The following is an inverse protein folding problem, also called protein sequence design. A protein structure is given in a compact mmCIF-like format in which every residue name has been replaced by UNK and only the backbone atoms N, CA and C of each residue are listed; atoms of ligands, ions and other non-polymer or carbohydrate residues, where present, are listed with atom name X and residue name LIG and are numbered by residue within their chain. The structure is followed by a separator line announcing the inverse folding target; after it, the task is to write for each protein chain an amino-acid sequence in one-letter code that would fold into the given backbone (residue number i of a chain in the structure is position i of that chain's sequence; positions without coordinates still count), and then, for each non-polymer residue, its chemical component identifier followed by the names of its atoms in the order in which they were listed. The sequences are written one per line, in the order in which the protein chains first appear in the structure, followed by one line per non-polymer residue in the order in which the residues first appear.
data_IF_070061595735
#
_entry.id   IF_070061595735
#
_cell.length_a   1.000
_cell.length_b   1.000
_cell.length_c   1.000
_cell.angle_alpha   90.00
_cell.angle_beta   90.00
_cell.angle_gamma   90.00
#
_symmetry.space_group_name_H-M   'P 1'
#
loop_
_entity.id
_entity.type
_entity.pdbx_description
1 polymer ?
#
# COMPACT_ATOMS: atom_id res chain seq x y z
N UNK A 1 -2.96 19.66 4.69
CA UNK A 1 -3.68 20.29 3.27
C UNK A 1 -2.59 19.56 2.52
N UNK A 2 -3.28 18.96 1.52
CA UNK A 2 -2.47 18.82 -0.04
C UNK A 2 -1.79 19.98 -0.67
N UNK A 3 -0.88 19.11 -1.50
CA UNK A 3 0.12 19.95 -1.74
C UNK A 3 0.00 20.30 -3.39
N UNK A 4 -0.81 19.28 -3.75
CA UNK A 4 -1.42 19.60 -5.54
C UNK A 4 -3.46 20.46 -4.87
N UNK A 5 -3.92 21.00 -5.87
CA UNK A 5 -5.49 20.86 -5.81
C UNK A 5 -5.61 19.70 -7.10
N UNK A 6 -6.78 18.73 -6.51
CA UNK A 6 -7.17 17.87 -7.44
C UNK A 6 -7.99 18.38 -8.30
N UNK A 7 -8.12 18.23 -9.67
CA UNK A 7 -8.39 18.78 -10.88
C UNK A 7 -9.72 18.15 -10.78
N UNK A 8 -10.40 19.03 -12.24
CA UNK A 8 -11.94 18.52 -12.00
C UNK A 8 -12.25 17.71 -13.99
N UNK A 9 -12.98 17.63 -14.39
CA UNK A 9 -13.32 17.25 -15.46
C UNK A 9 -13.39 19.09 -16.79
N UNK A 10 -13.68 19.95 -16.08
CA UNK A 10 -13.51 21.19 -16.29
C UNK A 10 -12.34 22.27 -16.34
N UNK A 11 -11.21 22.13 -15.20
CA UNK A 11 -10.08 22.31 -15.06
C UNK A 11 -9.00 21.75 -15.93
N UNK A 12 -9.28 20.21 -16.14
CA UNK A 12 -8.27 19.35 -16.72
C UNK A 12 -8.33 20.01 -17.98
N UNK A 13 -6.96 19.48 -18.74
CA UNK A 13 -6.88 19.59 -20.15
C UNK A 13 -6.63 18.38 -20.98
N UNK A 14 -6.49 18.33 -22.46
CA UNK A 14 -6.52 17.03 -23.37
C UNK A 14 -6.55 15.77 -22.43
N UNK A 15 -5.54 15.03 -22.22
CA UNK A 15 -5.96 13.25 -22.21
C UNK A 15 -6.40 13.24 -21.03
N UNK A 16 -5.38 14.61 -19.94
CA UNK A 16 -6.77 14.04 -18.65
C UNK A 16 -8.28 14.68 -18.45
N UNK A 17 -7.94 15.53 -19.12
CA UNK A 17 -9.62 15.66 -19.02
C UNK A 17 -10.67 14.41 -19.59
N UNK A 18 -9.95 13.84 -20.47
CA UNK A 18 -10.71 12.52 -21.52
C UNK A 18 -10.70 11.67 -20.45
N UNK A 19 -9.21 11.11 -20.02
CA UNK A 19 -9.29 10.12 -18.67
C UNK A 19 -10.41 10.40 -17.32
N UNK A 20 -9.94 11.76 -17.16
CA UNK A 20 -11.44 11.75 -16.06
C UNK A 20 -12.48 11.39 -16.07
N UNK A 21 -12.97 12.55 -17.51
CA UNK A 21 -14.56 12.31 -17.96
C UNK A 21 -14.93 10.79 -18.10
N UNK A 22 -13.98 9.88 -18.90
CA UNK A 22 -14.77 8.38 -18.80
C UNK A 22 -14.33 7.48 -17.49
N UNK A 23 -13.85 8.07 -16.34
CA UNK A 23 -13.96 7.34 -14.86
C UNK A 23 -15.50 8.44 -14.36
N UNK A 24 -15.91 9.27 -14.67
CA UNK A 24 -16.65 10.00 -14.22
C UNK A 24 -18.01 8.91 -14.70
N UNK A 25 -18.18 8.82 -15.83
CA UNK A 25 -18.79 8.27 -16.60
C UNK A 25 -19.30 7.20 -16.64
N UNK A 26 -18.24 6.27 -15.70
CA UNK A 26 -18.27 4.92 -15.29
C UNK A 26 -18.76 4.54 -13.71
N UNK A 27 -18.41 5.72 -13.06
CA UNK A 27 -18.15 5.13 -11.62
C UNK A 27 -19.23 6.33 -10.90
N UNK A 28 -19.19 7.25 -11.59
CA UNK A 28 -20.57 8.75 -10.91
C UNK A 28 -19.35 9.89 -10.19
N UNK A 29 -18.28 9.15 -9.10
CA UNK A 29 -17.41 10.24 -8.85
C UNK A 29 -15.97 9.55 -8.85
N UNK A 30 -15.06 10.76 -8.74
CA UNK A 30 -13.76 10.06 -8.62
C UNK A 30 -12.61 10.28 -7.49
N UNK A 31 -12.33 9.51 -6.85
CA UNK A 31 -10.96 9.94 -5.78
C UNK A 31 -10.58 11.14 -5.62
N UNK A 32 -9.80 11.47 -4.94
CA UNK A 32 -9.26 12.34 -4.42
C UNK A 32 -7.13 12.05 -5.20
N UNK A 33 -7.08 11.26 -4.98
CA UNK A 33 -6.12 10.66 -4.98
C UNK A 33 -5.87 10.31 -6.90
N UNK A 34 -6.88 10.43 -7.51
CA UNK A 34 -7.45 9.92 -9.18
C UNK A 34 -7.51 11.71 -9.98
N UNK A 35 -7.93 12.07 -8.69
CA UNK A 35 -8.29 13.74 -9.67
C UNK A 35 -7.27 14.16 -9.42
N UNK A 36 -6.24 14.20 -8.28
CA UNK A 36 -4.88 15.04 -8.22
C UNK A 36 -3.97 14.32 -8.98
N UNK A 37 -3.72 12.53 -9.56
CA UNK A 37 -2.65 12.28 -10.96
C UNK A 37 -2.93 13.19 -11.65
N UNK A 38 -4.18 13.46 -12.37
CA UNK A 38 -4.86 14.08 -13.20
C UNK A 38 -3.64 15.51 -13.78
N UNK A 39 -3.19 16.00 -12.78
CA UNK A 39 -1.38 16.64 -12.90
C UNK A 39 -0.27 16.22 -14.12
N UNK A 40 -0.41 15.19 -14.06
CA UNK A 40 0.06 14.34 -14.97
C UNK A 40 -0.84 13.23 -15.55
N UNK A 41 -1.39 13.45 -17.13
CA UNK A 41 -1.66 12.14 -17.57
C UNK A 41 -1.10 11.02 -18.45
N UNK A 42 0.00 10.93 -17.97
CA UNK A 42 1.29 9.97 -18.13
C UNK A 42 0.90 8.96 -17.01
N UNK A 43 1.28 9.33 -15.40
CA UNK A 43 1.04 8.89 -14.10
C UNK A 43 -0.50 8.38 -13.96
N UNK A 44 -1.61 9.13 -14.26
CA UNK A 44 -2.98 8.66 -14.13
C UNK A 44 -2.91 7.44 -15.05
N UNK A 45 -2.60 7.55 -16.38
CA UNK A 45 -2.67 6.53 -17.20
C UNK A 45 -2.37 5.40 -17.03
N UNK A 46 -0.67 5.33 -16.69
CA UNK A 46 0.15 4.42 -15.86
C UNK A 46 -0.96 3.95 -15.01
N UNK A 47 -1.42 4.25 -13.56
CA UNK A 47 -1.80 4.15 -12.63
C UNK A 47 -2.97 2.83 -13.16
N UNK A 48 -4.15 3.70 -13.74
CA UNK A 48 -5.15 2.98 -13.92
C UNK A 48 -5.11 1.64 -15.18
N UNK A 49 -4.05 2.14 -15.68
CA UNK A 49 -3.36 0.59 -16.67
C UNK A 49 -3.32 -0.47 -15.76
N UNK A 50 -2.46 0.17 -15.08
CA UNK A 50 -1.71 -0.97 -14.39
C UNK A 50 -2.68 -1.68 -13.27
N UNK A 51 -3.39 -1.00 -12.86
CA UNK A 51 -4.82 -1.39 -11.51
C UNK A 51 -5.33 -2.06 -12.39
N UNK A 52 -5.44 -1.70 -13.57
CA UNK A 52 -6.92 -2.92 -14.27
C UNK A 52 -6.06 -3.97 -14.58
N UNK A 53 -4.78 -4.31 -14.13
CA UNK A 53 -4.29 -5.55 -14.84
C UNK A 53 -4.18 -6.25 -14.13
N UNK A 54 -3.90 -5.65 -13.07
CA UNK A 54 -3.59 -6.42 -11.37
C UNK A 54 -4.55 -6.74 -11.12
N UNK A 55 -6.31 -6.12 -11.38
CA UNK A 55 -7.32 -6.95 -10.97
C UNK A 55 -7.48 -8.33 -12.18
N UNK A 56 -6.38 -9.03 -12.76
CA UNK A 56 -6.24 -10.53 -13.22
C UNK A 56 -5.48 -11.09 -12.65
N UNK A 57 -4.57 -10.74 -11.48
CA UNK A 57 -3.94 -11.98 -10.42
C UNK A 57 -4.69 -12.62 -10.32
N UNK A 58 -3.54 -14.09 -10.23
CA UNK A 58 -3.81 -15.02 -10.10
C UNK A 58 -4.18 -15.19 -7.99
N UNK A 59 -3.83 -13.98 -7.27
CA UNK A 59 -3.38 -14.02 -5.98
C UNK A 59 -4.85 -13.53 -5.50
N UNK A 60 -5.10 -14.42 -4.51
CA UNK A 60 -6.34 -14.30 -4.00
C UNK A 60 -6.38 -12.66 -3.24
N UNK A 61 -7.80 -12.17 -3.07
CA UNK A 61 -7.66 -10.47 -2.54
C UNK A 61 -6.89 -10.72 -1.19
N UNK A 62 -7.18 -11.46 -0.29
CA UNK A 62 -6.99 -12.16 1.23
C UNK A 62 -5.32 -11.86 0.61
N UNK A 63 -4.71 -12.50 -0.21
CA UNK A 63 -3.21 -12.36 0.31
C UNK A 63 -2.82 -10.89 -0.24
N UNK A 64 -3.04 -10.20 -1.49
CA UNK A 64 -2.84 -8.67 -2.22
C UNK A 64 -3.08 -7.59 -1.33
N UNK A 65 -3.93 -7.84 -0.22
CA UNK A 65 -4.39 -6.74 0.87
C UNK A 65 -3.23 -7.02 1.88
N UNK A 66 -2.37 -8.32 2.26
CA UNK A 66 -1.83 -8.83 3.75
C UNK A 66 -0.24 -8.30 2.70
N UNK A 67 0.00 -8.34 1.44
CA UNK A 67 1.52 -7.87 0.93
C UNK A 67 1.53 -6.40 0.86
N UNK A 68 0.15 -5.88 0.40
CA UNK A 68 0.29 -4.19 0.87
C UNK A 68 0.18 -3.80 2.26
N UNK A 69 -0.46 -4.33 2.98
CA UNK A 69 0.01 -3.77 4.31
C UNK A 69 1.09 -4.15 4.79
N UNK A 70 1.60 -4.91 4.43
CA UNK A 70 3.51 -4.82 4.44
C UNK A 70 3.95 -3.57 3.88
N UNK A 71 3.77 -3.34 2.81
CA UNK A 71 4.54 -2.64 1.83
C UNK A 71 4.46 -1.15 2.38
N UNK A 72 2.80 -0.77 2.35
CA UNK A 72 2.22 0.89 3.19
C UNK A 72 2.66 0.76 4.53
N UNK A 73 2.79 -0.19 5.44
CA UNK A 73 3.23 0.02 6.64
C UNK A 73 5.33 0.12 6.75
N UNK A 74 5.72 -0.57 5.93
CA UNK A 74 7.28 0.14 5.32
C UNK A 74 7.31 1.51 4.73
N UNK A 75 6.75 2.05 3.80
CA UNK A 75 6.51 3.01 2.88
C UNK A 75 5.91 3.94 3.79
N UNK A 76 4.75 3.78 4.94
CA UNK A 76 4.74 5.09 5.87
C UNK A 76 3.61 5.78 5.30
N UNK A 77 2.85 5.48 4.51
CA UNK A 77 1.68 5.60 3.80
C UNK A 77 0.36 5.68 5.30
N UNK A 78 0.06 6.12 5.56
CA UNK A 78 -0.89 6.00 6.73
C UNK A 78 -2.17 5.97 6.63
N UNK A 79 -2.70 7.08 4.89
CA UNK A 79 -3.96 6.43 4.42
C UNK A 79 -4.13 5.37 3.42
N UNK A 80 -3.14 4.75 2.82
CA UNK A 80 -2.98 3.58 2.26
C UNK A 80 -3.14 2.63 2.84
N UNK A 81 -2.45 2.45 4.52
CA UNK A 81 -2.38 1.56 5.45
C UNK A 81 -3.83 1.22 5.74
N UNK A 82 -4.60 2.27 6.19
CA UNK A 82 -5.61 2.71 6.31
C UNK A 82 -6.90 1.98 5.15
N UNK A 83 -6.45 2.31 3.85
CA UNK A 83 -7.89 1.15 3.16
C UNK A 83 -7.31 0.38 2.67
N UNK A 84 -6.05 -0.39 3.31
CA UNK A 84 -5.90 -2.04 3.07
C UNK A 84 -6.18 -2.28 4.23
N UNK A 85 -5.93 -1.53 5.60
CA UNK A 85 -6.62 -2.42 6.48
C UNK A 85 -8.20 -2.72 6.76
N UNK A 86 -8.97 -1.78 5.96
CA UNK A 86 -10.45 -2.01 5.78
C UNK A 86 -10.41 -2.75 4.64
N UNK A 87 -9.67 -2.87 3.48
CA UNK A 87 -9.96 -4.20 2.34
C UNK A 87 -9.34 -5.52 2.56
N UNK A 88 -8.87 -5.40 3.48
CA UNK A 88 -8.53 -6.51 4.34
C UNK A 88 -9.26 -7.11 5.04
N UNK A 89 -10.05 -6.48 5.80
CA UNK A 89 -11.27 -7.11 6.66
C UNK A 89 -12.50 -7.08 5.95
N UNK A 90 -12.64 -6.52 4.90
CA UNK A 90 -13.28 -6.67 4.08
C UNK A 90 -13.46 -8.34 2.78
N UNK A 91 -12.62 -8.80 2.92
CA UNK A 91 -11.67 -10.17 2.46
C UNK A 91 -11.95 -11.34 3.35
N UNK A 92 -12.48 -10.90 4.66
CA UNK A 92 -12.36 -11.92 5.85
C UNK A 92 -11.05 -11.76 6.24
N UNK A 93 -10.14 -10.64 6.27
CA UNK A 93 -8.97 -11.15 7.15
C UNK A 93 -8.80 -10.76 8.48
N UNK A 94 -8.68 -11.44 9.71
CA UNK A 94 -8.64 -11.53 10.97
C UNK A 94 -7.89 -10.04 11.12
N UNK A 95 -7.98 -9.27 12.70
CA UNK A 95 -6.97 -8.27 13.01
C UNK A 95 -5.79 -8.66 13.43
N UNK A 96 -5.66 -9.78 14.08
CA UNK A 96 -4.35 -10.54 14.15
C UNK A 96 -3.47 -11.10 13.22
N UNK A 97 -4.17 -11.34 11.83
CA UNK A 97 -3.56 -11.76 10.54
C UNK A 97 -2.94 -9.79 9.98
N UNK A 98 -3.90 -9.28 10.11
CA UNK A 98 -3.99 -8.00 9.46
C UNK A 98 -2.60 -7.09 10.41
N UNK A 99 -2.42 -7.39 11.69
CA UNK A 99 -1.27 -6.76 12.48
C UNK A 99 -0.19 -7.92 12.28
N UNK A 100 -0.19 -9.01 12.15
CA UNK A 100 1.34 -9.87 11.53
C UNK A 100 1.56 -9.44 10.17
N UNK A 101 0.36 -9.25 8.75
CA UNK A 101 0.69 -8.67 7.57
C UNK A 101 1.49 -7.41 7.56
N UNK A 102 1.50 -6.43 8.37
CA UNK A 102 2.19 -4.83 8.76
C UNK A 102 3.32 -5.66 9.03
N UNK A 103 3.53 -6.15 9.65
CA UNK A 103 5.33 -6.74 9.82
C UNK A 103 5.80 -7.81 8.88
N UNK A 104 5.09 -8.15 8.04
CA UNK A 104 5.38 -9.10 6.84
C UNK A 104 5.70 -10.56 6.70
N UNK A 105 4.57 -10.72 8.02
CA UNK A 105 4.56 -11.97 7.93
C UNK A 105 2.91 -12.73 8.63
N UNK A 106 2.16 -14.02 8.83
CA UNK A 106 1.40 -14.67 8.80
C UNK A 106 1.39 -16.09 9.71
N UNK A 107 0.42 -16.26 10.42
CA UNK A 107 0.21 -17.31 11.33
C UNK A 107 0.43 -18.25 10.72
N UNK A 108 -0.43 -18.26 8.77
CA UNK A 108 -0.22 -19.45 7.76
C UNK A 108 1.69 -19.54 7.35
N UNK A 109 2.15 -20.71 7.24
CA UNK A 109 3.58 -20.69 6.57
C UNK A 109 3.70 -20.33 4.93
N UNK A 110 2.91 -20.89 4.18
CA UNK A 110 2.59 -20.36 3.00
C UNK A 110 2.67 -18.94 2.96
N UNK A 111 1.34 -18.14 3.53
CA UNK A 111 1.23 -16.93 3.39
C UNK A 111 2.25 -16.07 3.74
N UNK A 112 2.81 -16.03 4.80
CA UNK A 112 4.26 -15.44 5.78
C UNK A 112 5.01 -15.82 4.60
N UNK A 113 5.28 -16.49 4.00
CA UNK A 113 6.70 -16.42 3.21
C UNK A 113 6.13 -15.54 1.61
N UNK A 114 5.08 -15.68 1.64
CA UNK A 114 4.64 -14.77 0.13
C UNK A 114 4.32 -13.41 0.74
N UNK A 115 3.96 -13.46 1.65
CA UNK A 115 4.64 -11.93 2.28
C UNK A 115 5.20 -11.08 2.73
N UNK A 116 6.40 -12.20 3.14
CA UNK A 116 7.46 -11.77 3.10
C UNK A 116 8.49 -11.68 2.27
N UNK A 117 8.65 -12.46 1.36
CA UNK A 117 8.51 -11.93 -0.16
C UNK A 117 8.19 -10.43 -1.08
N UNK A 118 6.92 -10.19 -0.56
CA UNK A 118 6.33 -9.25 -0.90
C UNK A 118 7.06 -7.84 -0.61
N UNK A 119 7.19 -7.94 0.63
CA UNK A 119 8.29 -6.98 1.19
C UNK A 119 9.83 -6.73 0.99
N UNK A 120 10.26 -7.85 0.57
CA UNK A 120 11.65 -7.84 -0.13
C UNK A 120 11.85 -7.46 -1.53
N UNK A 121 10.53 -7.77 -2.10
CA UNK A 121 10.61 -7.00 -3.58
C UNK A 121 10.75 -5.41 -3.23
N UNK A 122 9.83 -5.24 -2.45
CA UNK A 122 9.88 -3.48 -2.12
C UNK A 122 11.13 -3.24 -1.73
N UNK A 123 11.64 -3.66 -0.76
CA UNK A 123 12.67 -3.32 0.17
C UNK A 123 14.21 -3.44 -0.39
N UNK A 124 14.13 -4.87 -0.89
CA UNK A 124 15.56 -5.18 -1.23
C UNK A 124 15.78 -6.35 -2.11
N UNK A 125 14.94 -6.08 -3.45
CA UNK A 125 14.43 -7.30 -4.48
C UNK A 125 16.13 -7.88 -4.74
N UNK A 126 17.20 -7.13 -5.19
CA UNK A 126 18.21 -7.52 -5.27
C UNK A 126 19.06 -9.04 -4.43
N UNK A 127 18.35 -8.93 -3.06
CA UNK A 127 19.13 -10.39 -2.09
C UNK A 127 18.06 -11.23 -2.19
N UNK A 128 17.11 -11.31 -3.32
CA UNK A 128 16.25 -12.54 -3.49
C UNK A 128 16.81 -13.49 -4.05
N UNK A 129 16.82 -14.95 -3.28
CA UNK A 129 17.78 -16.12 -3.58
C UNK A 129 17.10 -17.24 -4.37
N UNK A 130 17.45 -17.99 -5.04
CA UNK A 130 16.79 -19.10 -5.70
C UNK A 130 15.89 -20.18 -4.47
N UNK A 131 16.32 -19.89 -3.24
CA UNK A 131 16.21 -21.01 -2.59
C UNK A 131 14.84 -20.53 -2.20
N UNK A 132 14.60 -19.19 -2.05
CA UNK A 132 13.46 -18.13 -1.61
C UNK A 132 12.34 -18.52 -2.47
N UNK A 133 12.74 -18.66 -3.82
CA UNK A 133 11.66 -18.81 -5.31
C UNK A 133 11.12 -20.40 -5.02
N UNK A 134 11.97 -20.97 -4.94
CA UNK A 134 12.10 -22.89 -4.32
C UNK A 134 10.76 -22.92 -3.39
N UNK A 135 10.96 -22.15 -2.50
CA UNK A 135 10.12 -22.40 -1.26
C UNK A 135 8.69 -21.87 -1.68
N UNK A 136 8.76 -20.97 -2.23
CA UNK A 136 7.32 -20.35 -2.49
C UNK A 136 6.56 -21.54 -3.26
N UNK A 137 7.27 -22.11 -4.54
CA UNK A 137 6.93 -23.15 -4.98
C UNK A 137 6.60 -24.42 -4.06
N UNK A 138 7.18 -24.98 -3.62
CA UNK A 138 7.12 -25.79 -2.28
C UNK A 138 6.00 -25.56 -1.40
N UNK A 139 5.46 -24.25 -1.27
CA UNK A 139 4.36 -24.07 -0.11
C UNK A 139 2.99 -23.71 -1.47
N UNK A 140 3.01 -24.16 -2.87
CA UNK A 140 2.30 -24.54 -4.00
C UNK A 140 2.01 -23.28 -4.51
N UNK A 141 3.08 -22.23 -4.32
CA UNK A 141 2.35 -21.18 -5.30
C UNK A 141 3.42 -20.95 -7.16
N UNK A 142 2.14 -20.80 -7.79
CA UNK A 142 2.31 -20.97 -8.97
C UNK A 142 3.84 -19.74 -9.47
N UNK A 143 4.72 -20.19 -10.52
CA UNK A 143 5.52 -18.77 -11.12
C UNK A 143 4.89 -17.75 -11.23
N UNK A 144 3.31 -18.01 -11.94
CA UNK A 144 2.45 -16.93 -12.63
C UNK A 144 2.27 -15.96 -10.75
N UNK A 145 1.71 -16.77 -9.94
CA UNK A 145 1.55 -16.04 -8.66
C UNK A 145 2.79 -15.34 -7.90
N UNK A 146 3.73 -15.78 -8.13
CA UNK A 146 5.10 -15.18 -7.82
C UNK A 146 4.84 -13.84 -8.63
N UNK A 147 5.47 -13.81 -10.14
CA UNK A 147 5.59 -12.68 -10.58
C UNK A 147 4.94 -11.71 -9.99
N UNK A 148 3.23 -12.18 -10.04
CA UNK A 148 2.00 -11.14 -9.58
C UNK A 148 2.49 -10.28 -8.68
N UNK A 149 3.44 -11.02 -7.49
CA UNK A 149 3.56 -10.22 -6.54
C UNK A 149 4.24 -8.85 -6.64
N UNK A 150 5.18 -9.02 -8.17
CA UNK A 150 6.08 -7.80 -8.44
C UNK A 150 4.75 -6.43 -8.97
N UNK A 151 3.88 -7.02 -9.54
CA UNK A 151 2.93 -5.62 -10.19
C UNK A 151 2.17 -5.46 -8.73
N UNK A 152 2.00 -6.19 -7.50
CA UNK A 152 0.84 -5.76 -6.50
C UNK A 152 1.97 -4.54 -5.71
N UNK A 153 3.34 -5.00 -5.51
CA UNK A 153 4.35 -4.08 -5.19
C UNK A 153 3.80 -2.62 -5.86
N UNK A 154 4.64 -2.94 -7.49
CA UNK A 154 4.46 -1.71 -8.22
C UNK A 154 3.31 -0.88 -7.95
N UNK A 155 2.32 -1.27 -7.85
CA UNK A 155 1.37 -0.74 -7.65
C UNK A 155 1.10 0.85 -6.61
N UNK A 156 1.13 -0.52 -5.63
CA UNK A 156 1.27 -0.23 -3.98
C UNK A 156 2.33 1.43 -3.95
N UNK A 157 3.90 1.07 -4.30
CA UNK A 157 4.84 1.92 -4.38
C UNK A 157 4.16 3.25 -4.95
N UNK A 158 3.80 2.84 -6.14
CA UNK A 158 2.90 4.12 -6.71
C UNK A 158 2.05 5.20 -6.39
N UNK A 159 0.70 4.43 -5.66
CA UNK A 159 0.02 4.75 -4.84
C UNK A 159 0.43 5.38 -3.19
N UNK A 160 1.01 4.59 -2.73
CA UNK A 160 1.86 4.97 -1.62
C UNK A 160 3.16 6.34 -1.84
N UNK A 161 3.85 6.55 -2.87
CA UNK A 161 4.79 7.55 -3.08
C UNK A 161 3.60 8.75 -3.46
N UNK A 162 3.19 8.55 -4.51
CA UNK A 162 2.09 9.80 -4.93
C UNK A 162 1.17 10.08 -3.77
N UNK A 163 0.32 9.52 -2.28
CA UNK A 163 -0.08 9.61 -1.65
C UNK A 163 0.84 10.57 -0.87
N UNK A 164 1.86 10.25 -0.22
CA UNK A 164 2.97 10.70 0.56
C UNK A 164 3.10 12.61 -0.42
N UNK A 165 3.87 12.33 -1.31
CA UNK A 165 4.05 13.46 -2.59
C UNK A 165 3.14 14.63 -2.30
N UNK A 166 1.79 13.99 -2.78
CA UNK A 166 0.53 15.42 -3.11
C UNK A 166 0.05 15.00 -1.39
N UNK A 167 0.51 14.99 -0.13
CA UNK A 167 0.66 15.43 1.46
C UNK A 167 -0.92 14.62 1.81
N UNK A 168 -1.10 13.47 1.09
CA UNK A 168 -2.33 13.01 1.85
C UNK A 168 -1.90 11.61 2.44
N UNK A 169 -1.44 12.66 3.98
CA UNK A 169 -1.12 11.85 5.05
C UNK A 169 -1.98 12.48 6.53
N UNK A 170 -3.06 11.24 6.96
CA UNK A 170 -3.79 11.88 8.37
C UNK A 170 -2.73 12.21 9.16
N UNK A 171 -1.32 11.26 9.29
CA UNK A 171 -0.72 11.62 10.42
C UNK A 171 0.86 12.36 10.05
N UNK A 172 0.84 13.16 10.31
CA UNK A 172 2.05 13.80 10.61
C UNK A 172 2.91 12.91 11.70
N UNK A 173 3.50 11.92 11.12
CA UNK A 173 4.48 11.42 12.36
C UNK A 173 5.23 12.72 12.58
N UNK A 174 5.76 13.30 13.73
CA UNK A 174 6.55 13.85 14.49
C UNK A 174 8.07 13.98 13.45
N UNK A 175 8.48 14.80 12.52
CA UNK A 175 9.82 14.36 11.78
C UNK A 175 10.92 14.31 12.61
N UNK A 176 11.35 13.08 12.49
CA UNK A 176 12.43 12.44 13.59
C UNK A 176 13.45 13.82 13.65
N UNK A 177 13.35 14.44 14.84
CA UNK A 177 14.23 15.46 14.88
C UNK A 177 15.56 15.21 15.54
N UNK A 178 17.21 14.47 15.24
CA UNK A 178 17.72 14.08 16.31
C UNK A 178 18.95 13.67 15.09
N UNK A 179 20.13 13.64 15.78
CA UNK A 179 21.25 13.84 15.24
C UNK A 179 21.71 12.37 14.15
N UNK A 180 20.43 11.36 14.65
CA UNK A 180 20.73 10.43 13.99
C UNK A 180 19.72 9.89 12.90
N UNK A 181 20.08 10.94 11.67
CA UNK A 181 19.55 10.97 10.76
C UNK A 181 20.57 10.31 9.31
N UNK A 182 21.59 9.49 9.76
CA UNK A 182 22.39 8.65 8.84
C UNK A 182 21.81 7.32 9.07
N UNK A 183 21.53 6.81 8.28
CA UNK A 183 21.35 5.39 7.61
C UNK A 183 23.17 4.71 8.00
N UNK A 184 23.53 4.30 9.11
CA UNK A 184 24.70 3.19 9.03
C UNK A 184 24.49 2.17 9.29
N UNK A 185 24.71 1.32 8.10
CA UNK A 185 24.71 -0.53 8.05
C UNK A 185 25.28 -0.71 9.91
N UNK A 186 25.24 -1.85 9.87
CA UNK A 186 25.74 -3.37 11.06
C UNK A 186 24.33 -3.25 11.85
N UNK A 187 23.93 -4.68 12.08
CA UNK A 187 23.48 -5.26 13.43
C UNK A 187 23.47 -4.66 15.26
N UNK A 188 22.46 -4.54 15.55
CA UNK A 188 22.46 -4.26 16.92
C UNK A 188 21.68 -5.64 17.39
N UNK A 189 21.89 -6.57 18.30
CA UNK A 189 21.30 -7.39 18.64
C UNK A 189 20.80 -7.35 19.97
N UNK A 190 20.58 -6.50 20.63
CA UNK A 190 20.30 -6.30 22.22
C UNK A 190 19.59 -4.94 22.51
N UNK A 191 18.76 -4.70 21.59
CA UNK A 191 17.72 -3.49 21.73
C UNK A 191 16.58 -3.62 22.87
N UNK A 192 16.34 -3.04 23.91
CA UNK A 192 15.50 -3.27 24.99
C UNK A 192 14.27 -2.43 24.66
N UNK A 193 12.94 -3.08 24.24
CA UNK A 193 11.83 -2.78 23.84
C UNK A 193 10.90 -1.60 24.64
N UNK A 194 11.52 -2.13 26.30
CA UNK A 194 10.69 -1.48 27.03
C UNK A 194 10.98 0.42 27.61
N UNK A 195 11.53 0.86 27.10
CA UNK A 195 11.54 2.18 26.78
C UNK A 195 10.64 3.17 25.62
N UNK A 196 9.34 2.82 25.17
CA UNK A 196 8.46 3.37 24.39
C UNK A 196 7.39 4.25 25.62
N UNK A 197 7.83 6.09 25.72
CA UNK A 197 6.68 6.11 26.31
C UNK A 197 5.51 6.58 25.75
N UNK A 198 4.39 6.03 26.01
CA UNK A 198 3.34 6.65 25.52
C UNK A 198 1.83 5.27 26.05
N UNK A 199 2.24 4.36 26.66
CA UNK A 199 1.44 3.59 26.49
C UNK A 199 0.12 4.01 27.99
N UNK A 200 -0.46 5.16 27.46
CA UNK A 200 -1.70 5.62 28.35
C UNK A 200 -2.86 5.64 27.30
N UNK A 201 -4.19 5.01 28.26
CA UNK A 201 -5.21 4.54 27.53
C UNK A 201 -5.66 6.35 27.20
N UNK A 202 -6.40 6.24 25.69
CA UNK A 202 -7.23 7.13 25.22
C UNK A 202 -8.62 6.27 25.26
N UNK A 203 -9.58 6.60 26.32
CA UNK A 203 -10.83 6.61 26.12
C UNK A 203 -11.48 7.59 24.84
N UNK A 204 -12.78 7.26 24.13
CA UNK A 204 -13.06 8.58 23.66
C UNK A 204 -12.80 8.94 22.21
N UNK A 205 -12.87 8.52 21.03
CA UNK A 205 -13.24 9.41 19.68
C UNK A 205 -13.84 8.54 18.63
N UNK A 206 -14.80 8.24 18.77
CA UNK A 206 -15.94 7.39 17.62
C UNK A 206 -15.93 8.54 16.47
N UNK A 207 -14.46 8.52 15.69
CA UNK A 207 -15.22 9.04 14.16
C UNK A 207 -14.74 8.26 13.51
N UNK A 208 -15.31 7.25 13.08
CA UNK A 208 -14.86 6.89 12.07
C UNK A 208 -14.61 7.15 10.58
N UNK A 209 -13.62 7.43 10.27
CA UNK A 209 -13.43 8.05 9.08
C UNK A 209 -14.07 7.32 8.04
N UNK A 210 -15.46 7.05 7.66
CA UNK A 210 -15.51 6.16 5.96
C UNK A 210 -14.78 6.51 5.12
N UNK A 211 -14.05 5.75 5.11
CA UNK A 211 -13.54 5.43 3.89
C UNK A 211 -14.64 4.94 2.31
N UNK A 212 -14.59 6.00 1.77
CA UNK A 212 -15.56 6.22 0.63
C UNK A 212 -15.22 4.50 -0.22
N UNK A 213 -16.35 3.95 -0.45
CA UNK A 213 -15.88 2.67 -1.26
C UNK A 213 -15.37 2.63 -1.99
N UNK A 214 -15.17 3.66 -2.75
CA UNK A 214 -14.40 4.13 -3.65
C UNK A 214 -12.95 4.04 -3.93
N UNK A 215 -12.46 3.98 -2.51
CA UNK A 215 -10.79 3.82 -2.58
C UNK A 215 -10.84 1.79 -2.93
N UNK A 216 -11.62 1.49 -2.08
CA UNK A 216 -12.31 -0.29 -2.61
C UNK A 216 -12.33 -0.79 -4.39
N UNK A 217 -12.48 0.30 -4.97
CA UNK A 217 -13.15 0.14 -6.27
C UNK A 217 -11.81 -0.27 -7.38
N UNK A 218 -10.52 0.36 -6.76
CA UNK A 218 -9.15 0.95 -7.19
C UNK A 218 -8.41 -0.20 -6.83
N UNK A 219 -8.35 -0.65 -5.63
CA UNK A 219 -7.57 -1.96 -5.11
C UNK A 219 -8.38 -3.54 -5.76
#
# INVERSE_FOLDING_TARGET
MTRFPPLTQDTAHGVARSLLGDLIARHGEIGSMVATMAHSPAVLGGYLDLSRAMKRSKLPRQITERISLAVQHRQGCALCLAAHTSGARAAGVDDSEIAMAREGTSADPAIAALVAFGLQVYTAPATITDDQIAGLRHHGYTDRQIVDVVGIVAVNVLTGAFNLVAGFNPRKFPARTGPTAQWNDHSDPDGDWSVLPGCGHVRGATDQLKLPEFMLALL
#
